data_IF_753087390344
#
_entry.id   IF_753087390344
#
_cell.length_a   1.000
_cell.length_b   1.000
_cell.length_c   1.000
_cell.angle_alpha   90.00
_cell.angle_beta   90.00
_cell.angle_gamma   90.00
#
_symmetry.space_group_name_H-M   'P 1'
#
loop_
_entity.id
_entity.type
_entity.pdbx_description
1 polymer ?
#
# COMPACT_ATOMS: atom_id res chain seq x y z
N UNK A 1 2.51 -8.12 35.29
CA UNK A 1 2.81 -6.53 35.73
C UNK A 1 2.76 -6.20 34.71
N UNK A 2 1.66 -5.49 34.20
CA UNK A 2 1.03 -4.61 32.88
C UNK A 2 1.19 -3.18 33.12
N UNK A 3 2.24 -2.67 32.16
CA UNK A 3 2.31 -1.30 32.24
C UNK A 3 1.58 -0.98 31.42
N UNK A 4 0.20 0.75 31.58
CA UNK A 4 -0.36 0.64 30.87
C UNK A 4 0.23 2.08 30.72
N UNK A 5 0.47 2.32 29.53
CA UNK A 5 1.21 3.48 28.32
C UNK A 5 0.32 4.02 28.37
N UNK A 6 -0.70 5.39 29.22
CA UNK A 6 -1.12 5.98 28.90
C UNK A 6 -1.11 7.14 27.94
N UNK A 7 -0.68 7.16 26.57
CA UNK A 7 -0.90 8.93 25.56
C UNK A 7 -2.29 8.95 24.97
N UNK A 8 -2.75 9.94 24.97
CA UNK A 8 -4.39 10.20 24.37
C UNK A 8 -4.36 9.43 23.19
N UNK A 9 -5.29 8.90 23.36
CA UNK A 9 -6.29 8.30 21.74
C UNK A 9 -5.84 7.33 20.99
N UNK A 10 -5.22 6.41 21.31
CA UNK A 10 -5.23 4.77 20.96
C UNK A 10 -4.45 3.87 21.86
N UNK A 11 -5.61 2.98 21.98
CA UNK A 11 -5.30 1.64 22.36
C UNK A 11 -5.25 0.82 21.93
N UNK A 12 -3.76 0.62 21.29
CA UNK A 12 -3.15 -1.10 21.25
C UNK A 12 -2.76 -1.43 21.81
N UNK A 13 -3.22 -3.13 22.05
CA UNK A 13 -3.17 -4.36 22.98
C UNK A 13 -2.16 -5.33 22.08
N UNK A 14 -0.76 -4.96 22.01
CA UNK A 14 -0.19 -5.97 21.42
C UNK A 14 0.71 -6.97 22.41
N UNK A 15 -0.35 -8.10 22.46
CA UNK A 15 -0.35 -9.39 23.13
C UNK A 15 0.26 -10.20 22.49
N UNK A 16 1.57 -10.95 22.26
CA UNK A 16 2.58 -11.80 21.86
C UNK A 16 2.22 -12.88 21.48
N UNK A 17 2.22 -13.22 19.70
CA UNK A 17 2.08 -14.12 18.65
C UNK A 17 0.77 -14.47 18.17
N UNK A 18 -0.42 -13.64 18.36
CA UNK A 18 -0.86 -13.75 17.48
C UNK A 18 -1.41 -11.95 16.68
N UNK A 19 -1.01 -12.39 15.45
CA UNK A 19 -1.59 -11.14 14.66
C UNK A 19 -2.83 -11.26 14.74
N UNK A 20 -3.74 -10.45 15.81
CA UNK A 20 -5.35 -10.49 15.02
C UNK A 20 -5.60 -8.86 14.97
N UNK A 21 -6.62 -9.34 14.26
CA UNK A 21 -7.00 -8.12 13.74
C UNK A 21 -7.98 -7.10 14.58
N UNK A 22 -8.09 -6.06 15.19
CA UNK A 22 -9.29 -5.78 15.44
C UNK A 22 -9.19 -4.13 14.66
N UNK A 23 -10.41 -4.08 14.30
CA UNK A 23 -10.68 -2.79 13.75
C UNK A 23 -11.10 -1.43 14.81
N UNK A 24 -10.26 -0.82 15.19
CA UNK A 24 -10.14 -0.05 16.39
C UNK A 24 -10.98 1.60 16.28
N UNK A 25 -11.00 1.62 15.06
CA UNK A 25 -12.00 2.77 14.86
C UNK A 25 -12.76 2.40 13.12
N UNK A 26 -14.23 3.24 12.85
CA UNK A 26 -14.72 2.58 11.96
C UNK A 26 -15.38 4.14 11.39
N UNK A 27 -14.77 5.62 11.89
CA UNK A 27 -15.02 6.80 11.80
C UNK A 27 -14.84 6.90 9.97
N UNK A 28 -15.81 7.81 9.20
CA UNK A 28 -15.61 7.73 7.69
C UNK A 28 -14.30 8.64 7.56
N UNK A 29 -13.11 8.29 6.14
CA UNK A 29 -12.33 8.78 6.49
C UNK A 29 -12.27 9.19 4.62
N UNK A 30 -13.73 9.85 4.93
CA UNK A 30 -14.34 10.96 3.74
C UNK A 30 -13.68 10.25 2.08
N UNK A 31 -13.44 9.09 2.31
CA UNK A 31 -13.15 8.43 0.35
C UNK A 31 -14.06 7.14 0.54
N UNK A 32 -14.67 7.12 -0.46
CA UNK A 32 -15.44 6.18 -0.05
C UNK A 32 -15.24 4.54 -0.43
N UNK A 33 -13.92 4.50 -0.88
CA UNK A 33 -13.13 3.09 -1.58
C UNK A 33 -12.58 2.79 -0.35
N UNK A 34 -12.29 3.54 0.67
CA UNK A 34 -11.29 3.24 1.74
C UNK A 34 -12.81 2.52 2.82
N UNK A 35 -13.47 3.51 3.27
CA UNK A 35 -14.79 3.29 3.81
C UNK A 35 -15.57 2.15 3.83
N UNK A 36 -15.22 1.34 2.41
CA UNK A 36 -15.97 0.30 2.11
C UNK A 36 -15.26 -0.91 2.66
N UNK A 37 -13.86 -0.74 2.22
CA UNK A 37 -12.67 -2.08 2.68
C UNK A 37 -12.73 -1.81 3.95
N UNK A 38 -12.73 -0.61 4.83
CA UNK A 38 -12.99 -0.78 6.22
C UNK A 38 -14.44 -1.46 7.20
N UNK A 39 -15.14 -1.58 6.42
CA UNK A 39 -16.60 -2.45 6.22
C UNK A 39 -16.40 -3.44 6.41
N UNK A 40 -15.94 -4.10 4.90
CA UNK A 40 -15.88 -5.48 4.63
C UNK A 40 -14.77 -5.91 5.48
N UNK A 41 -13.80 -5.41 6.11
CA UNK A 41 -12.81 -6.23 6.41
C UNK A 41 -13.81 -6.50 8.02
N UNK A 42 -14.24 -5.08 8.84
CA UNK A 42 -15.10 -5.76 9.82
C UNK A 42 -15.80 -6.51 9.73
N UNK A 43 -16.85 -6.96 8.68
CA UNK A 43 -17.36 -7.61 8.90
C UNK A 43 -16.81 -8.76 8.39
N UNK A 44 -15.72 -9.30 8.08
CA UNK A 44 -15.11 -10.41 7.91
C UNK A 44 -14.28 -10.89 8.83
N UNK A 45 -13.97 -10.00 9.88
CA UNK A 45 -13.26 -10.37 11.27
C UNK A 45 -14.35 -10.90 12.17
N UNK A 46 -15.50 -10.63 12.31
CA UNK A 46 -16.15 -10.89 13.03
C UNK A 46 -16.54 -12.25 13.06
N UNK A 47 -16.63 -12.59 11.95
CA UNK A 47 -17.18 -14.50 11.65
C UNK A 47 -15.72 -15.10 12.11
N UNK A 48 -14.78 -14.67 13.03
CA UNK A 48 -13.57 -15.89 12.54
C UNK A 48 -12.94 -15.67 14.33
N UNK A 49 -12.41 -16.79 14.58
CA UNK A 49 -11.96 -17.08 16.33
C UNK A 49 -10.54 -16.66 15.73
N UNK A 50 -9.78 -16.39 14.72
CA UNK A 50 -8.60 -15.84 14.15
C UNK A 50 -8.78 -14.88 13.39
N UNK A 51 -8.83 -13.55 12.86
CA UNK A 51 -8.52 -12.94 11.95
C UNK A 51 -6.88 -12.53 11.87
N UNK A 52 -6.37 -12.78 11.11
CA UNK A 52 -4.94 -12.52 10.82
C UNK A 52 -4.78 -11.59 9.28
N UNK A 53 -4.18 -10.50 9.40
CA UNK A 53 -3.87 -9.39 8.45
C UNK A 53 -3.53 -10.11 6.90
N UNK A 54 -2.87 -10.68 7.30
CA UNK A 54 -2.51 -11.55 6.04
C UNK A 54 -3.49 -12.25 4.96
N UNK A 55 -4.39 -13.02 5.80
CA UNK A 55 -5.62 -13.63 5.07
C UNK A 55 -6.13 -12.80 4.59
N UNK A 56 -6.27 -11.59 5.15
CA UNK A 56 -7.17 -10.44 4.63
C UNK A 56 -6.54 -9.95 3.50
N UNK A 57 -5.40 -9.66 3.56
CA UNK A 57 -5.12 -9.17 2.43
C UNK A 57 -4.67 -9.89 1.08
N UNK A 58 -4.59 -11.05 1.20
CA UNK A 58 -4.39 -12.07 0.47
C UNK A 58 -5.88 -12.16 -0.66
N UNK A 59 -6.88 -12.17 0.26
CA UNK A 59 -8.31 -12.44 0.06
C UNK A 59 -8.77 -11.27 -1.30
N UNK A 60 -8.83 -9.81 -0.42
CA UNK A 60 -9.44 -9.02 -0.90
C UNK A 60 -8.13 -7.71 -1.74
N UNK A 61 -7.31 -8.86 -2.17
CA UNK A 61 -5.86 -7.29 -2.66
C UNK A 61 -6.48 -7.60 -4.54
N UNK A 62 -7.15 -8.44 -5.18
CA UNK A 62 -7.73 -8.26 -6.14
C UNK A 62 -8.36 -7.58 -6.10
N UNK A 63 -9.77 -7.42 -5.59
CA UNK A 63 -10.83 -6.54 -5.34
C UNK A 63 -10.34 -4.94 -5.23
N UNK A 64 -9.54 -5.20 -4.03
CA UNK A 64 -9.35 -3.73 -3.57
C UNK A 64 -8.42 -3.45 -4.87
N UNK A 65 -7.46 -3.82 -6.10
CA UNK A 65 -7.25 -2.81 -6.96
C UNK A 65 -7.60 -2.78 -7.99
N UNK A 66 -8.52 -3.56 -8.27
CA UNK A 66 -9.54 -3.08 -8.98
C UNK A 66 -10.74 -1.94 -8.80
N UNK A 67 -11.19 -1.99 -7.47
CA UNK A 67 -11.74 -0.93 -7.01
C UNK A 67 -11.23 0.39 -7.06
N UNK A 68 -9.63 0.18 -6.65
CA UNK A 68 -8.88 1.42 -6.75
C UNK A 68 -8.65 1.95 -8.17
N UNK A 69 -8.38 1.45 -9.62
CA UNK A 69 -8.71 1.39 -10.81
C UNK A 69 -9.93 2.03 -11.31
N UNK A 70 -11.22 1.50 -10.33
CA UNK A 70 -12.41 2.35 -10.94
C UNK A 70 -12.25 3.99 -10.12
N UNK A 71 -12.03 3.73 -8.67
CA UNK A 71 -11.85 5.46 -8.21
C UNK A 71 -10.75 5.80 -9.11
N UNK A 72 -9.84 5.71 -9.30
CA UNK A 72 -8.68 6.72 -10.14
C UNK A 72 -9.65 7.42 -11.64
N UNK A 73 -10.40 6.43 -12.00
CA UNK A 73 -10.76 6.43 -13.57
C UNK A 73 -12.21 7.79 -13.20
N UNK A 74 -12.92 7.48 -11.90
CA UNK A 74 -14.26 8.45 -11.48
C UNK A 74 -13.56 9.90 -11.03
N UNK A 75 -12.09 9.44 -10.43
CA UNK A 75 -11.49 11.29 -10.45
C UNK A 75 -10.79 11.66 -11.53
N UNK A 76 -10.98 11.52 -12.77
CA UNK A 76 -10.93 11.77 -13.89
C UNK A 76 -8.85 11.81 -13.92
N UNK A 77 -8.41 11.09 -13.08
CA UNK A 77 -7.02 10.98 -13.03
C UNK A 77 -6.26 9.80 -14.25
N UNK A 78 -7.47 8.62 -14.58
CA UNK A 78 -6.94 7.63 -15.40
C UNK A 78 -8.00 7.79 -16.07
N UNK A 79 -8.00 7.48 -17.80
CA UNK A 79 -8.64 6.98 -18.77
C UNK A 79 -8.66 5.57 -18.70
N UNK A 80 -9.74 4.86 -19.19
CA UNK A 80 -9.81 3.24 -19.70
C UNK A 80 -9.61 3.43 -20.81
N UNK A 81 -8.53 2.97 -21.70
CA UNK A 81 -8.57 3.01 -23.11
C UNK A 81 -8.71 1.27 -23.62
N UNK A 82 -9.37 1.49 -24.29
CA UNK A 82 -9.34 -0.19 -24.81
C UNK A 82 -9.24 -0.62 -26.57
N UNK A 83 -8.04 -1.03 -26.25
CA UNK A 83 -7.17 -1.35 -27.44
C UNK A 83 -7.06 -2.64 -28.09
N UNK A 84 -7.24 -3.21 -29.45
CA UNK A 84 -7.08 -4.35 -30.02
C UNK A 84 -6.17 -4.85 -30.12
N UNK A 85 -5.00 -5.91 -29.85
CA UNK A 85 -3.52 -6.42 -30.32
C UNK A 85 -4.27 -7.43 -30.87
N UNK A 86 -3.32 -7.68 -32.28
CA UNK A 86 -3.66 -8.54 -33.55
C UNK A 86 -5.51 -7.88 -33.49
N UNK A 87 -5.70 -7.16 -33.74
CA UNK A 87 -7.23 -7.39 -34.17
C UNK A 87 -8.54 -7.99 -33.11
N UNK A 88 -8.26 -8.66 -32.82
CA UNK A 88 -9.11 -10.06 -31.79
C UNK A 88 -8.75 -10.32 -30.59
N UNK A 89 -7.53 -9.42 -29.85
CA UNK A 89 -7.37 -10.06 -28.49
C UNK A 89 -7.78 -8.18 -27.53
N UNK A 90 -8.71 -7.65 -26.89
CA UNK A 90 -9.12 -7.14 -25.92
C UNK A 90 -8.20 -6.58 -25.44
N UNK A 91 -7.42 -5.83 -25.51
CA UNK A 91 -6.26 -4.97 -24.45
C UNK A 91 -6.83 -3.93 -23.40
N UNK A 92 -7.55 -4.05 -22.36
CA UNK A 92 -7.61 -2.82 -21.35
C UNK A 92 -5.73 -1.89 -21.09
N UNK A 93 -5.77 -0.58 -21.34
CA UNK A 93 -4.73 0.26 -20.66
C UNK A 93 -5.41 1.34 -19.93
N UNK A 94 -4.47 2.00 -19.14
CA UNK A 94 -5.34 2.79 -17.91
C UNK A 94 -3.80 4.23 -17.87
N UNK A 95 -4.03 5.09 -19.18
CA UNK A 95 -3.30 5.72 -19.36
C UNK A 95 -3.53 7.11 -18.23
N UNK A 96 -2.39 7.97 -17.51
CA UNK A 96 -2.79 9.25 -17.12
C UNK A 96 -3.83 10.15 -17.83
N UNK A 97 -4.36 10.19 -16.98
CA UNK A 97 -4.94 11.78 -17.63
C UNK A 97 -4.79 13.10 -17.80
N UNK A 98 -3.74 13.28 -16.80
CA UNK A 98 -3.43 14.69 -16.98
C UNK A 98 -2.07 14.13 -15.45
N UNK A 99 -0.81 13.89 -16.09
CA UNK A 99 0.17 13.83 -15.67
C UNK A 99 0.84 15.22 -14.52
N UNK A 100 0.15 16.05 -14.32
CA UNK A 100 0.29 17.17 -13.30
C UNK A 100 0.50 16.72 -11.93
N UNK A 101 -0.63 15.81 -11.54
CA UNK A 101 -1.00 15.47 -10.07
C UNK A 101 0.47 14.35 -10.01
N UNK A 102 0.48 13.33 -10.66
CA UNK A 102 1.76 12.37 -10.78
C UNK A 102 2.97 13.09 -10.55
N UNK A 103 3.17 14.30 -11.86
CA UNK A 103 4.38 14.93 -11.33
C UNK A 103 4.89 15.34 -9.72
N UNK A 104 3.87 16.56 -9.38
CA UNK A 104 3.74 17.31 -8.07
C UNK A 104 3.95 16.04 -6.88
N UNK A 105 3.51 14.54 -7.14
CA UNK A 105 3.49 14.18 -6.26
C UNK A 105 4.86 13.33 -5.92
N UNK A 106 5.26 13.41 -7.09
CA UNK A 106 6.52 12.48 -7.26
C UNK A 106 7.81 13.83 -6.93
N UNK A 107 7.54 14.99 -7.43
CA UNK A 107 8.54 16.10 -6.78
C UNK A 107 8.32 16.21 -5.20
N UNK A 108 7.28 15.88 -4.62
CA UNK A 108 7.25 15.86 -3.26
C UNK A 108 8.25 14.75 -2.70
N UNK A 109 7.76 13.87 -3.23
CA UNK A 109 8.92 12.41 -2.48
C UNK A 109 10.10 12.90 -3.11
N UNK A 110 10.63 13.37 -4.01
CA UNK A 110 12.25 13.63 -4.15
C UNK A 110 13.00 14.73 -3.47
N UNK A 111 11.86 16.16 -3.13
CA UNK A 111 12.25 17.34 -2.37
C UNK A 111 12.74 16.13 -1.06
N UNK A 112 11.47 14.93 -0.60
CA UNK A 112 12.30 14.47 0.50
C UNK A 112 13.52 13.44 0.78
N UNK A 113 13.41 12.74 -0.56
CA UNK A 113 14.08 11.43 -0.46
C UNK A 113 15.49 11.85 -0.88
N UNK A 114 15.84 13.40 -1.81
CA UNK A 114 16.96 13.48 -2.58
C UNK A 114 17.97 14.79 -1.72
N UNK A 115 16.66 15.88 -1.66
CA UNK A 115 16.91 16.85 -0.72
C UNK A 115 16.62 16.97 0.29
N UNK A 116 16.40 16.30 1.13
CA UNK A 116 16.36 15.96 2.49
C UNK A 116 15.04 17.02 3.15
N UNK A 117 14.40 17.21 2.63
CA UNK A 117 13.02 18.20 3.18
C UNK A 117 12.66 17.19 4.39
N UNK A 118 11.86 17.84 5.67
CA UNK A 118 11.24 17.35 6.33
C UNK A 118 9.91 16.31 6.06
N UNK A 119 9.82 15.42 6.00
CA UNK A 119 8.13 14.94 5.34
C UNK A 119 7.51 15.13 6.67
N UNK A 120 6.08 15.59 5.41
CA UNK A 120 4.39 15.42 6.52
C UNK A 120 4.62 13.82 7.04
N UNK A 121 3.38 13.48 7.50
CA UNK A 121 3.24 11.96 8.20
C UNK A 121 3.15 11.50 6.99
N UNK A 122 2.12 11.98 5.91
CA UNK A 122 1.20 10.77 4.65
C UNK A 122 2.54 10.92 3.73
N UNK A 123 3.24 11.56 3.56
CA UNK A 123 4.76 11.07 2.43
C UNK A 123 5.04 10.32 3.28
N UNK A 124 5.81 11.11 4.48
CA UNK A 124 6.62 9.81 5.62
C UNK A 124 5.99 7.90 5.70
N UNK A 125 4.82 7.83 5.62
CA UNK A 125 3.78 6.91 5.49
C UNK A 125 3.61 6.32 4.16
N UNK A 126 3.50 7.05 3.24
CA UNK A 126 4.04 6.78 1.43
C UNK A 126 5.17 6.18 1.16
N UNK A 127 6.38 6.69 1.62
CA UNK A 127 7.58 6.45 1.67
C UNK A 127 7.99 5.35 2.46
N UNK A 128 7.63 4.73 3.29
CA UNK A 128 7.54 3.96 3.85
C UNK A 128 6.79 2.27 3.49
N UNK A 129 5.72 2.81 2.47
CA UNK A 129 5.05 1.94 1.79
C UNK A 129 6.01 1.20 0.58
N UNK A 130 6.14 2.84 -0.23
CA UNK A 130 7.01 2.10 -1.51
C UNK A 130 8.10 1.04 -1.04
N UNK A 131 9.03 1.99 -0.30
CA UNK A 131 10.28 0.89 0.11
C UNK A 131 9.67 -0.62 0.71
N UNK A 132 8.63 -0.82 1.63
CA UNK A 132 8.21 -2.10 2.29
C UNK A 132 7.61 -3.28 0.65
N UNK A 133 7.38 -2.14 -0.46
CA UNK A 133 6.86 -2.74 -1.38
C UNK A 133 7.87 -3.15 -2.92
N UNK A 134 9.16 -2.41 -2.29
CA UNK A 134 10.35 -2.11 -3.33
C UNK A 134 10.04 -1.89 -4.39
N UNK A 135 9.57 -0.69 -4.52
CA UNK A 135 8.91 0.04 -5.51
C UNK A 135 9.99 1.16 -6.11
N UNK A 136 11.26 1.31 -5.51
CA UNK A 136 12.03 2.39 -5.60
C UNK A 136 12.06 2.81 -7.22
N UNK A 137 12.65 2.12 -7.98
CA UNK A 137 12.61 2.35 -9.44
C UNK A 137 11.06 2.66 -10.03
N UNK A 138 10.04 2.43 -9.80
CA UNK A 138 8.86 2.98 -10.16
C UNK A 138 8.61 4.37 -9.72
N UNK A 139 8.60 4.46 -8.79
CA UNK A 139 8.88 5.75 -7.72
C UNK A 139 10.12 6.61 -8.13
N UNK A 140 10.92 6.19 -8.33
CA UNK A 140 12.43 7.99 -8.57
C UNK A 140 12.74 6.76 -10.42
N UNK A 141 12.28 6.90 -11.20
CA UNK A 141 13.03 6.97 -12.40
C UNK A 141 14.27 7.79 -12.63
N UNK A 142 15.49 6.86 -13.25
CA UNK A 142 16.69 7.70 -13.59
C UNK A 142 17.61 7.99 -12.32
N UNK A 143 17.06 7.23 -11.24
CA UNK A 143 17.51 7.64 -9.85
C UNK A 143 18.45 6.04 -9.47
N UNK A 144 19.65 6.03 -9.09
CA UNK A 144 20.07 5.00 -8.64
C UNK A 144 19.55 4.55 -7.00
N UNK A 145 18.96 3.13 -7.24
CA UNK A 145 18.25 2.87 -5.90
C UNK A 145 19.45 2.55 -4.97
N UNK A 146 20.61 2.77 -4.79
CA UNK A 146 21.54 3.15 -3.72
C UNK A 146 21.61 4.18 -2.87
N UNK A 147 20.89 5.11 -3.80
CA UNK A 147 21.10 6.58 -3.51
C UNK A 147 19.98 6.92 -2.40
N UNK A 148 18.73 6.28 -2.89
CA UNK A 148 17.59 6.57 -2.30
C UNK A 148 17.24 5.60 -1.16
N UNK A 149 17.43 4.41 -1.62
CA UNK A 149 17.41 3.29 -0.59
C UNK A 149 17.49 3.71 0.72
N UNK A 150 19.14 3.83 0.86
CA UNK A 150 19.36 4.34 2.99
C UNK A 150 18.40 5.51 3.59
N UNK A 151 17.89 6.20 2.57
CA UNK A 151 17.10 7.48 3.13
C UNK A 151 15.53 6.91 3.36
N UNK A 152 14.91 6.36 2.23
CA UNK A 152 13.50 5.90 2.79
C UNK A 152 13.54 4.68 3.25
N UNK A 153 14.75 3.98 3.57
CA UNK A 153 14.84 3.28 5.00
C UNK A 153 14.82 3.96 6.23
N UNK A 154 15.54 4.72 6.10
CA UNK A 154 15.03 6.20 7.76
C UNK A 154 14.40 6.14 7.77
N UNK A 155 13.66 6.67 6.56
CA UNK A 155 11.59 7.70 7.06
C UNK A 155 10.99 6.35 7.41
N UNK A 156 11.47 5.23 7.13
CA UNK A 156 10.21 3.92 6.94
C UNK A 156 10.69 3.69 8.49
N UNK A 157 11.62 3.44 9.16
CA UNK A 157 11.71 2.92 10.44
C UNK A 157 11.14 3.71 11.44
N UNK A 158 11.37 5.48 11.45
CA UNK A 158 10.58 6.26 12.14
C UNK A 158 9.08 6.37 11.53
N UNK A 159 8.29 5.48 10.54
CA UNK A 159 7.27 5.97 10.84
C UNK A 159 6.13 4.52 11.31
N UNK A 160 7.14 3.45 11.85
CA UNK A 160 6.04 2.41 12.01
C UNK A 160 5.84 2.25 13.35
N UNK A 161 4.65 2.43 13.69
CA UNK A 161 4.16 2.90 14.72
C UNK A 161 3.91 1.80 15.53
N UNK A 162 3.78 0.52 14.54
CA UNK A 162 3.87 -1.32 15.22
C UNK A 162 4.61 -2.02 14.08
N UNK A 163 5.13 -2.99 14.67
CA UNK A 163 6.16 -4.05 14.47
C UNK A 163 5.41 -4.87 13.69
N UNK A 164 4.39 -5.00 14.02
CA UNK A 164 3.32 -5.67 13.45
C UNK A 164 2.80 -5.82 11.74
N UNK A 165 2.69 -4.02 11.41
CA UNK A 165 2.74 -4.07 10.26
C UNK A 165 3.83 -4.50 9.03
N UNK A 166 4.91 -4.14 9.78
CA UNK A 166 6.08 -4.26 9.26
C UNK A 166 6.34 -5.90 9.08
N UNK A 167 6.26 -7.02 9.78
CA UNK A 167 5.83 -8.22 9.59
C UNK A 167 4.81 -8.59 8.94
N UNK A 168 3.91 -8.51 9.09
CA UNK A 168 2.50 -8.85 8.13
C UNK A 168 3.12 -8.56 6.24
N UNK A 169 3.34 -7.02 5.80
CA UNK A 169 3.96 -7.14 4.62
C UNK A 169 5.13 -8.16 4.34
N UNK A 170 6.54 -8.29 5.05
CA UNK A 170 7.47 -9.12 4.91
C UNK A 170 6.91 -10.79 4.88
N UNK A 171 5.83 -11.07 5.57
CA UNK A 171 5.39 -12.29 5.13
C UNK A 171 4.98 -12.65 4.02
N UNK A 172 3.79 -11.39 3.63
CA UNK A 172 3.19 -11.58 2.28
C UNK A 172 4.49 -11.16 1.36
N UNK A 173 5.25 -10.40 0.86
CA UNK A 173 6.28 -10.35 0.26
C UNK A 173 6.98 -11.95 -0.03
N UNK A 174 7.46 -12.31 1.32
CA UNK A 174 7.31 -13.81 1.12
C UNK A 174 7.04 -14.69 0.48
N UNK A 175 5.70 -14.42 0.80
CA UNK A 175 5.07 -15.31 -0.17
C UNK A 175 4.64 -14.90 -1.25
N UNK A 176 4.49 -13.56 -1.63
CA UNK A 176 4.52 -13.17 -3.20
C UNK A 176 5.49 -14.14 -4.29
N UNK A 177 6.80 -13.59 -3.32
CA UNK A 177 8.01 -14.13 -4.04
C UNK A 177 7.66 -15.25 -4.81
N UNK A 178 6.91 -16.43 -4.55
CA UNK A 178 6.64 -17.48 -5.00
C UNK A 178 5.95 -17.62 -6.29
N UNK A 179 4.98 -16.49 -6.41
CA UNK A 179 3.85 -16.56 -7.02
C UNK A 179 4.05 -16.04 -8.51
N UNK A 180 5.03 -14.89 -8.47
CA UNK A 180 5.77 -14.03 -9.55
C UNK A 180 7.02 -15.08 -10.11
N UNK A 181 7.13 -15.73 -9.56
CA UNK A 181 8.32 -16.72 -10.81
C UNK A 181 7.52 -17.63 -11.60
N UNK A 182 5.98 -17.51 -11.81
CA UNK A 182 5.47 -18.13 -13.15
C UNK A 182 4.78 -17.65 -14.13
N UNK A 183 5.05 -16.10 -14.11
CA UNK A 183 4.32 -15.15 -15.13
C UNK A 183 5.63 -14.69 -15.96
N UNK A 184 6.60 -14.62 -15.98
CA UNK A 184 7.64 -14.13 -16.81
C UNK A 184 8.15 -15.30 -17.75
N UNK A 185 7.88 -16.78 -17.50
CA UNK A 185 8.23 -17.36 -18.59
C UNK A 185 7.29 -18.08 -19.87
N UNK A 186 5.91 -16.63 -20.03
CA UNK A 186 5.11 -17.06 -21.26
C UNK A 186 5.38 -15.64 -22.56
N UNK A 187 6.13 -14.81 -22.29
CA UNK A 187 7.10 -14.10 -23.54
C UNK A 187 8.38 -14.95 -23.71
N UNK A 188 8.60 -15.54 -24.13
CA UNK A 188 10.14 -15.84 -24.72
C UNK A 188 9.52 -16.61 -26.10
#
# INVERSE_FOLDING_TARGET
>A
MGQVYRTGRNLMACGGASSRMTVADTSPTHEGLLDERLHRLGAWARGRRSAKVTEWLAKDQTTSVRATVVSLCERGLVIEERHRALGLFPVRRYPEADGTVERELRDRLERVVLHGTRPDDRTSSLIALLHGARLHGTAFPGVPRREIEPRMAAIAEGQWAADGVRRAIREMQATMAAVTAATIASCT
#
